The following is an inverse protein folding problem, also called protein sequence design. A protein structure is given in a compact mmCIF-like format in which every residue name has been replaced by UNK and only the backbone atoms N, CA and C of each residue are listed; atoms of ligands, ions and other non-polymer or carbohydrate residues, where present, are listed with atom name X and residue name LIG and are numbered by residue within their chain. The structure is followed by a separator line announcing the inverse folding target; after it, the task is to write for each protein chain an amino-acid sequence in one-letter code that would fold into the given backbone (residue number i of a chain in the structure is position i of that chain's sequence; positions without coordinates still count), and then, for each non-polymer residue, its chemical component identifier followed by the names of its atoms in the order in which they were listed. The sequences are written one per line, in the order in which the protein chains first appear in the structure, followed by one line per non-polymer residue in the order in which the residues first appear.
data_IF_109143560367
#
_entry.id   IF_109143560367
#
_cell.length_a   1.000
_cell.length_b   1.000
_cell.length_c   1.000
_cell.angle_alpha   90.00
_cell.angle_beta   90.00
_cell.angle_gamma   90.00
#
_symmetry.space_group_name_H-M   'P 1'
#
loop_
_entity.id
_entity.type
_entity.pdbx_description
1 polymer ?
#
# COMPACT_ATOMS: atom_id res chain seq x y z
N UNK A 1 -51.51 68.11 -17.41
CA UNK A 1 -51.98 67.67 -18.94
C UNK A 1 -51.19 65.93 -19.23
N UNK A 2 -52.20 65.32 -19.15
CA UNK A 2 -52.39 63.75 -19.61
C UNK A 2 -51.60 62.65 -18.77
N UNK A 3 -52.02 61.70 -18.34
CA UNK A 3 -52.84 60.86 -18.65
C UNK A 3 -51.65 59.17 -19.24
N UNK A 4 -51.86 58.18 -18.46
CA UNK A 4 -52.37 57.13 -18.24
C UNK A 4 -51.38 56.45 -17.48
N UNK A 5 -52.42 55.45 -16.30
CA UNK A 5 -53.07 55.01 -15.82
C UNK A 5 -52.79 53.44 -16.38
N UNK A 6 -52.97 51.93 -16.34
CA UNK A 6 -53.25 51.90 -15.36
C UNK A 6 -52.57 50.10 -15.01
N UNK A 7 -52.42 50.10 -13.48
CA UNK A 7 -52.28 48.37 -12.64
C UNK A 7 -53.63 47.46 -13.13
N UNK A 8 -53.50 46.98 -13.22
CA UNK A 8 -54.83 45.45 -13.14
C UNK A 8 -54.35 44.38 -12.48
N UNK A 9 -55.13 44.53 -11.17
CA UNK A 9 -55.15 43.72 -10.14
C UNK A 9 -56.26 42.24 -10.50
N UNK A 10 -56.06 41.44 -9.92
CA UNK A 10 -57.25 39.93 -9.29
C UNK A 10 -56.50 39.22 -9.00
N UNK A 11 -57.21 38.40 -7.78
CA UNK A 11 -58.00 38.17 -6.89
C UNK A 11 -57.61 37.30 -5.75
N UNK A 12 -57.62 37.28 -4.92
CA UNK A 12 -57.44 36.18 -3.50
C UNK A 12 -58.97 35.69 -2.96
N UNK A 13 -58.80 34.14 -3.03
CA UNK A 13 -59.24 33.23 -2.73
C UNK A 13 -59.44 32.53 -1.40
N UNK A 14 -60.14 31.90 -0.39
CA UNK A 14 -59.84 31.20 0.99
C UNK A 14 -59.80 29.85 0.39
N UNK A 15 -59.28 28.58 1.42
CA UNK A 15 -59.38 28.22 1.74
C UNK A 15 -60.23 26.88 1.73
N UNK A 16 -59.80 25.70 1.20
CA UNK A 16 -60.73 24.37 1.18
C UNK A 16 -59.64 23.38 1.97
N UNK A 17 -59.79 22.63 3.14
CA UNK A 17 -59.21 21.62 3.20
C UNK A 17 -59.54 20.32 2.90
N UNK A 18 -59.01 19.48 1.94
CA UNK A 18 -59.11 17.99 1.22
C UNK A 18 -57.99 16.99 1.31
N UNK A 19 -58.10 16.16 2.74
CA UNK A 19 -56.89 15.40 2.47
C UNK A 19 -57.79 14.17 1.44
N UNK A 20 -56.41 13.96 0.59
CA UNK A 20 -57.02 12.42 -0.36
C UNK A 20 -54.97 12.17 -0.83
N UNK A 21 -54.96 10.89 -0.28
CA UNK A 21 -53.72 9.69 -0.39
C UNK A 21 -52.31 10.40 -1.54
N UNK A 22 -50.99 10.12 -0.70
CA UNK A 22 -50.08 9.15 -1.68
C UNK A 22 -49.32 10.26 -2.43
N UNK A 23 -47.80 10.61 -2.32
CA UNK A 23 -46.72 9.64 -2.47
C UNK A 23 -45.88 9.96 -1.34
N UNK A 24 -44.93 9.45 -0.75
CA UNK A 24 -43.66 9.86 0.17
C UNK A 24 -42.64 9.49 -1.33
N UNK A 25 -42.23 10.85 -1.70
CA UNK A 25 -40.61 10.69 -1.92
C UNK A 25 -39.40 10.58 -0.84
N UNK A 26 -39.59 9.55 0.01
CA UNK A 26 -37.94 9.28 0.83
C UNK A 26 -36.78 9.97 0.23
N UNK A 27 -36.09 10.91 0.54
CA UNK A 27 -34.81 10.99 -0.44
C UNK A 27 -33.81 9.77 0.09
N UNK A 28 -33.59 9.00 -0.32
CA UNK A 28 -32.12 8.34 0.53
C UNK A 28 -31.13 8.89 0.32
N UNK A 29 -30.09 8.69 1.83
CA UNK A 29 -28.83 9.25 1.32
C UNK A 29 -27.92 8.18 0.70
N UNK A 30 -26.95 8.99 -0.22
CA UNK A 30 -26.45 8.27 -1.52
C UNK A 30 -24.76 7.78 -0.22
N UNK A 31 -25.09 6.90 -0.10
CA UNK A 31 -23.82 6.56 0.27
C UNK A 31 -23.02 6.08 -0.59
N UNK A 32 -22.10 6.57 -0.19
CA UNK A 32 -20.50 6.88 -1.06
C UNK A 32 -19.55 5.94 -1.02
N UNK A 33 -19.37 5.19 -1.54
CA UNK A 33 -18.52 3.69 -1.48
C UNK A 33 -17.03 3.98 -2.15
N UNK A 34 -16.22 4.48 -1.29
CA UNK A 34 -15.31 5.00 -1.97
C UNK A 34 -13.72 4.03 -1.95
N UNK A 35 -13.55 3.30 -2.89
CA UNK A 35 -13.17 1.65 -3.16
C UNK A 35 -12.48 2.31 -4.39
N UNK A 36 -11.01 2.03 -4.02
CA UNK A 36 -9.37 1.77 -4.70
C UNK A 36 -8.28 2.30 -4.30
N UNK A 37 -7.76 1.25 -3.09
CA UNK A 37 -6.38 1.39 -3.41
C UNK A 37 -5.71 -0.58 -2.61
N UNK A 38 -6.56 -1.48 -3.18
CA UNK A 38 -6.03 -2.62 -2.60
C UNK A 38 -5.95 -3.37 -3.80
N UNK A 39 -6.03 -2.98 -4.62
CA UNK A 39 -5.36 -3.33 -6.29
C UNK A 39 -3.70 -3.11 -5.92
N UNK A 40 -2.85 -1.83 -5.48
CA UNK A 40 -1.41 -2.10 -5.31
C UNK A 40 -0.63 -2.95 -4.33
N UNK A 41 -1.60 -2.44 -2.92
CA UNK A 41 -1.21 -3.05 -2.10
C UNK A 41 -1.62 -4.76 -1.98
N UNK A 42 -2.39 -5.90 -2.84
CA UNK A 42 -2.35 -7.02 -3.07
C UNK A 42 -1.07 -7.70 -4.05
N UNK A 43 -0.84 -6.47 -4.96
CA UNK A 43 0.24 -6.65 -6.09
C UNK A 43 1.65 -6.74 -5.18
N UNK A 44 1.61 -5.73 -3.91
CA UNK A 44 2.92 -5.61 -3.44
C UNK A 44 2.90 -6.89 -1.95
N UNK A 45 2.15 -7.03 -1.80
CA UNK A 45 1.71 -8.81 -1.05
C UNK A 45 2.49 -9.92 -1.26
N UNK A 46 3.60 -10.48 -0.90
CA UNK A 46 3.88 -11.73 -1.01
C UNK A 46 5.34 -12.32 -0.93
N UNK A 47 5.62 -13.16 -1.37
CA UNK A 47 7.39 -13.78 -1.66
C UNK A 47 8.33 -13.04 -2.76
N UNK A 48 9.16 -12.55 -1.98
CA UNK A 48 9.73 -11.68 -3.05
C UNK A 48 11.27 -11.89 -3.26
N UNK A 49 12.34 -12.29 -4.01
CA UNK A 49 13.37 -12.77 -4.19
C UNK A 49 14.21 -11.76 -4.95
N UNK A 50 15.33 -11.22 -3.85
CA UNK A 50 15.98 -10.15 -3.45
C UNK A 50 16.83 -10.13 -5.21
N UNK A 51 17.18 -8.70 -5.87
CA UNK A 51 18.12 -9.01 -7.00
C UNK A 51 18.97 -9.51 -6.76
N UNK A 52 19.80 -9.91 -6.13
CA UNK A 52 21.23 -10.67 -5.86
C UNK A 52 20.81 -12.21 -5.65
N UNK A 53 19.15 -12.74 -5.03
CA UNK A 53 19.14 -14.16 -5.35
C UNK A 53 19.75 -14.60 -4.14
N UNK A 54 20.08 -13.56 -2.68
CA UNK A 54 20.02 -13.95 -1.54
C UNK A 54 18.96 -14.14 -0.09
N UNK A 55 17.97 -12.97 -0.79
CA UNK A 55 17.22 -13.28 0.38
C UNK A 55 15.65 -13.21 0.03
N UNK A 56 15.52 -13.62 0.43
CA UNK A 56 13.85 -13.96 0.17
C UNK A 56 12.84 -13.19 1.15
N UNK A 57 12.21 -12.32 1.19
CA UNK A 57 11.17 -11.67 1.65
C UNK A 57 9.91 -11.64 1.38
N UNK A 58 8.89 -11.82 2.73
CA UNK A 58 7.40 -11.80 2.77
C UNK A 58 6.81 -10.33 3.31
N UNK A 59 6.33 -9.97 2.12
CA UNK A 59 5.27 -8.30 2.82
C UNK A 59 4.36 -8.61 2.68
N UNK A 60 4.06 -8.21 3.83
CA UNK A 60 2.27 -8.46 4.41
C UNK A 60 2.04 -7.42 4.73
N UNK A 61 0.30 -7.11 5.41
CA UNK A 61 -0.21 -6.16 5.94
C UNK A 61 0.86 -6.54 7.99
N UNK A 62 1.06 -5.16 8.20
CA UNK A 62 1.16 -4.90 9.37
C UNK A 62 0.15 -3.82 10.29
N UNK A 63 -1.10 -4.12 10.62
CA UNK A 63 -1.73 -2.89 10.76
C UNK A 63 -2.37 -2.61 9.69
N UNK A 64 -1.95 -1.17 9.62
CA UNK A 64 -2.32 -0.45 8.60
C UNK A 64 -0.89 -0.15 7.16
N UNK A 65 0.09 -0.72 7.93
CA UNK A 65 1.14 -0.94 6.76
C UNK A 65 1.37 -1.78 6.43
N UNK A 66 2.00 -2.05 5.34
CA UNK A 66 2.77 -3.04 4.94
C UNK A 66 4.57 -3.25 5.43
N UNK A 67 4.63 -4.11 6.10
CA UNK A 67 5.70 -4.98 6.79
C UNK A 67 6.72 -6.02 5.78
N UNK A 68 7.85 -6.33 5.77
CA UNK A 68 8.59 -7.36 5.43
C UNK A 68 9.36 -7.98 6.30
N UNK A 69 9.48 -8.90 6.39
CA UNK A 69 10.45 -10.31 6.88
C UNK A 69 11.27 -10.33 5.99
N UNK A 70 12.31 -10.93 6.22
CA UNK A 70 13.68 -11.88 5.99
C UNK A 70 13.61 -13.54 5.99
N UNK A 71 12.78 -13.85 5.18
CA UNK A 71 12.33 -15.47 5.37
C UNK A 71 13.15 -16.54 5.13
N UNK A 72 13.80 -15.99 3.80
CA UNK A 72 14.78 -16.83 2.84
C UNK A 72 16.24 -16.50 3.32
N UNK A 73 17.57 -16.67 2.96
CA UNK A 73 18.53 -16.29 3.00
C UNK A 73 19.36 -17.50 2.39
N UNK A 74 20.36 -16.87 1.73
CA UNK A 74 21.76 -17.81 0.90
C UNK A 74 23.08 -17.72 1.97
N UNK A 75 23.56 -18.93 2.20
CA UNK A 75 24.26 -19.00 3.32
C UNK A 75 24.81 -19.66 3.40
N UNK A 76 26.28 -20.19 3.56
CA UNK A 76 26.94 -21.62 3.80
C UNK A 76 26.98 -22.22 4.99
N UNK A 77 27.61 -23.55 5.34
CA UNK A 77 27.01 -24.30 6.34
C UNK A 77 25.40 -24.28 7.50
N UNK A 78 25.11 -24.42 8.51
CA UNK A 78 24.51 -24.77 8.96
C UNK A 78 24.28 -23.69 10.29
N UNK A 79 25.02 -22.58 10.22
CA UNK A 79 24.50 -21.55 11.18
C UNK A 79 24.10 -20.80 10.37
N UNK A 80 22.64 -19.84 10.87
CA UNK A 80 22.11 -18.72 10.33
C UNK A 80 23.09 -17.21 10.60
N UNK A 81 23.00 -16.60 9.42
CA UNK A 81 23.75 -14.90 9.84
C UNK A 81 23.29 -14.43 11.15
N UNK A 82 23.46 -13.55 11.54
CA UNK A 82 23.50 -12.80 12.80
C UNK A 82 23.49 -11.69 12.07
N UNK A 83 22.68 -10.56 12.60
CA UNK A 83 23.07 -9.05 11.82
C UNK A 83 23.98 -8.66 13.05
N UNK A 84 23.92 -7.48 12.80
CA UNK A 84 24.81 -6.54 13.90
C UNK A 84 24.72 -6.23 15.54
N UNK A 85 23.73 -6.90 15.72
CA UNK A 85 22.98 -7.24 17.46
C UNK A 85 23.35 -8.39 18.04
N UNK A 86 23.67 -9.60 17.44
CA UNK A 86 23.74 -10.52 17.40
C UNK A 86 22.79 -11.38 17.27
N UNK A 87 21.66 -11.00 16.84
CA UNK A 87 20.52 -11.81 16.83
C UNK A 87 20.46 -12.80 15.12
N UNK A 88 19.58 -14.01 15.30
CA UNK A 88 19.11 -14.41 13.43
C UNK A 88 19.07 -13.21 12.93
N UNK A 89 19.37 -13.63 11.52
CA UNK A 89 18.54 -12.86 10.45
C UNK A 89 17.59 -13.50 9.88
N UNK A 90 17.27 -14.55 10.19
CA UNK A 90 16.14 -15.62 9.84
C UNK A 90 14.56 -15.00 10.55
N UNK A 91 14.06 -14.63 9.80
CA UNK A 91 12.34 -14.51 10.20
C UNK A 91 12.56 -12.48 10.68
N UNK A 92 13.89 -11.99 10.67
CA UNK A 92 14.04 -10.79 11.28
C UNK A 92 13.26 -9.40 10.40
N UNK A 93 12.23 -8.98 10.90
CA UNK A 93 11.60 -7.61 10.11
C UNK A 93 12.62 -6.36 9.85
N UNK A 94 12.74 -6.52 8.40
CA UNK A 94 13.56 -4.95 8.21
C UNK A 94 12.92 -4.44 6.57
N UNK A 95 11.56 -4.93 6.27
CA UNK A 95 10.99 -3.72 6.06
C UNK A 95 9.64 -3.15 6.95
N UNK A 96 9.60 -1.74 7.25
CA UNK A 96 8.83 -1.27 8.26
C UNK A 96 7.96 0.03 7.83
N UNK A 97 7.24 0.38 8.55
CA UNK A 97 6.08 1.33 8.12
C UNK A 97 6.00 2.36 7.01
N UNK A 98 5.95 1.33 6.01
CA UNK A 98 5.09 1.14 4.44
C UNK A 98 3.89 1.91 4.08
N UNK A 99 3.90 3.03 3.68
CA UNK A 99 2.47 3.66 3.75
C UNK A 99 2.11 4.10 2.19
N UNK A 100 0.88 3.73 1.89
CA UNK A 100 0.91 4.34 0.31
C UNK A 100 1.41 5.92 0.39
N UNK A 101 1.51 6.18 -0.81
CA UNK A 101 2.08 7.97 -1.26
C UNK A 101 1.00 8.54 -2.31
N UNK A 102 1.31 9.64 -1.77
CA UNK A 102 -0.05 10.56 -2.45
C UNK A 102 -0.33 10.89 -4.37
N UNK A 103 -0.77 11.46 -4.82
CA UNK A 103 -1.47 11.32 -5.84
C UNK A 103 -0.37 11.53 -7.14
N UNK A 104 0.81 12.12 -7.06
CA UNK A 104 1.92 12.05 -7.62
C UNK A 104 2.75 11.24 -8.01
N UNK A 105 3.09 10.14 -6.59
CA UNK A 105 3.47 8.94 -6.48
C UNK A 105 2.30 7.81 -6.49
N UNK A 106 0.99 8.20 -6.89
CA UNK A 106 0.28 6.69 -6.94
C UNK A 106 1.03 5.09 -7.17
N UNK A 107 0.34 4.61 -6.56
CA UNK A 107 0.93 2.97 -6.59
C UNK A 107 2.49 2.97 -5.67
N UNK A 108 2.65 3.92 -5.40
CA UNK A 108 4.07 3.65 -4.48
C UNK A 108 3.50 3.38 -3.04
N UNK A 109 4.86 3.23 -2.48
CA UNK A 109 5.06 3.25 -1.04
C UNK A 109 6.08 3.35 -0.29
N UNK A 110 5.95 4.20 0.29
CA UNK A 110 6.99 4.95 1.46
C UNK A 110 7.17 4.45 3.07
N UNK A 111 8.46 3.79 3.01
CA UNK A 111 8.89 3.42 4.60
C UNK A 111 9.89 3.24 4.99
N UNK A 112 10.53 2.33 5.35
CA UNK A 112 11.70 2.08 5.92
C UNK A 112 12.73 0.42 5.56
N UNK A 113 13.75 0.54 5.20
CA UNK A 113 15.04 -0.60 5.01
C UNK A 113 15.84 -0.95 6.11
N UNK A 114 15.81 -1.58 6.82
CA UNK A 114 16.94 -1.87 7.73
C UNK A 114 17.75 -2.46 7.37
N UNK A 115 19.57 -2.24 7.13
CA UNK A 115 20.31 -2.82 7.41
C UNK A 115 20.80 -4.00 8.17
N UNK A 116 21.02 -5.75 7.95
CA UNK A 116 21.38 -5.90 9.66
C UNK A 116 22.81 -6.09 10.03
N UNK A 117 23.41 -5.79 8.67
CA UNK A 117 25.44 -5.75 9.19
C UNK A 117 25.35 -4.57 9.98
N UNK A 118 25.09 -3.42 9.63
CA UNK A 118 25.24 -2.40 10.38
C UNK A 118 24.00 -1.85 11.22
N UNK A 119 23.01 -2.40 11.43
CA UNK A 119 21.79 -2.12 11.98
C UNK A 119 21.00 -0.67 11.62
N UNK A 120 21.58 0.00 10.56
CA UNK A 120 20.76 1.21 10.22
C UNK A 120 19.92 0.78 9.69
N UNK A 121 18.87 2.14 9.86
CA UNK A 121 17.30 2.10 8.66
C UNK A 121 17.50 3.08 8.05
N UNK A 122 17.33 2.76 6.69
CA UNK A 122 17.27 3.76 5.75
C UNK A 122 16.05 4.03 5.37
N UNK A 123 15.43 5.10 4.63
CA UNK A 123 14.36 6.08 4.42
C UNK A 123 13.94 4.46 2.96
N UNK A 124 12.85 4.13 3.12
CA UNK A 124 12.90 3.36 1.54
C UNK A 124 11.36 3.61 1.05
N UNK A 125 11.31 3.11 -0.70
CA UNK A 125 10.11 2.91 -1.38
C UNK A 125 10.06 2.07 -1.66
N UNK A 126 9.34 1.29 -2.31
CA UNK A 126 8.22 -0.45 -2.71
C UNK A 126 7.41 0.31 -3.95
N UNK A 127 7.43 0.16 -5.12
CA UNK A 127 6.65 0.09 -5.84
C UNK A 127 5.96 -1.17 -6.78
N UNK A 128 5.33 -2.13 -7.60
CA UNK A 128 5.32 -2.65 -8.76
C UNK A 128 4.58 -2.07 -10.22
N UNK A 129 5.59 -2.15 -10.79
CA UNK A 129 4.88 -1.88 -12.22
C UNK A 129 4.30 -2.71 -13.24
N UNK A 130 4.35 -4.19 -12.75
CA UNK A 130 3.81 -5.35 -13.48
C UNK A 130 3.91 -6.41 -11.90
N UNK A 131 2.69 -7.35 -12.17
CA UNK A 131 2.37 -8.29 -11.19
C UNK A 131 3.37 -8.72 -10.75
N UNK A 132 4.78 -9.28 -11.22
CA UNK A 132 5.63 -10.11 -10.91
C UNK A 132 7.05 -9.60 -10.50
N UNK A 133 7.08 -8.09 -10.39
CA UNK A 133 8.20 -7.28 -10.21
C UNK A 133 8.37 -6.51 -9.12
N UNK A 134 8.96 -6.40 -8.16
CA UNK A 134 8.66 -5.68 -7.31
C UNK A 134 10.24 -4.43 -7.21
N UNK A 135 9.76 -3.15 -7.42
CA UNK A 135 11.58 -2.15 -7.50
C UNK A 135 11.31 -1.73 -5.91
N UNK A 136 12.34 -1.98 -5.09
CA UNK A 136 12.80 -1.85 -3.81
C UNK A 136 13.91 -0.02 -4.13
N UNK A 137 13.71 0.66 -3.22
CA UNK A 137 14.82 1.81 -2.88
C UNK A 137 14.84 2.06 -2.02
N UNK A 138 16.50 2.19 -1.68
CA UNK A 138 16.27 2.87 -0.08
C UNK A 138 17.54 3.86 -0.96
N UNK A 139 17.58 4.80 0.04
CA UNK A 139 18.09 6.39 0.62
C UNK A 139 18.67 6.82 1.48
N UNK A 140 19.46 7.59 1.66
CA UNK A 140 19.96 8.74 2.64
C UNK A 140 19.26 10.02 2.80
N UNK A 141 18.16 10.35 3.22
CA UNK A 141 17.41 11.53 3.14
C UNK A 141 16.92 12.02 1.54
N UNK A 142 17.14 12.10 0.44
CA UNK A 142 16.57 12.25 -0.48
C UNK A 142 16.68 11.34 -1.74
N UNK A 143 15.40 10.64 -2.41
CA UNK A 143 15.81 9.66 -2.91
C UNK A 143 16.49 9.62 -4.22
N UNK A 144 17.07 10.72 -4.40
CA UNK A 144 18.64 10.81 -5.87
C UNK A 144 19.68 9.98 -4.71
N UNK A 145 19.79 10.33 -3.55
CA UNK A 145 20.98 9.45 -2.94
C UNK A 145 21.00 8.29 -2.53
N UNK A 146 21.03 7.02 -3.45
CA UNK A 146 20.49 5.84 -3.34
C UNK A 146 20.50 4.83 -4.17
N UNK A 147 20.29 4.02 -3.87
CA UNK A 147 20.31 3.14 -4.83
C UNK A 147 18.81 2.07 -5.19
N UNK A 148 18.25 1.94 -6.41
CA UNK A 148 17.16 0.66 -7.01
C UNK A 148 17.47 -0.50 -7.12
N UNK A 149 16.93 -1.57 -5.92
CA UNK A 149 16.96 -2.74 -6.32
C UNK A 149 15.64 -3.39 -7.82
N UNK A 150 15.86 -4.36 -7.95
CA UNK A 150 14.27 -4.94 -8.43
C UNK A 150 14.64 -6.63 -8.18
N UNK A 151 13.51 -6.64 -7.49
CA UNK A 151 13.25 -8.01 -7.05
C UNK A 151 11.84 -8.45 -7.92
N UNK A 152 11.71 -10.23 -7.81
CA UNK A 152 11.05 -11.16 -8.24
C UNK A 152 10.04 -11.55 -7.61
N UNK A 153 8.70 -12.36 -8.03
CA UNK A 153 8.18 -12.97 -7.25
C UNK A 153 8.92 -14.15 -7.20
N UNK A 154 8.72 -15.02 -5.21
CA UNK A 154 9.78 -16.50 -5.43
C UNK A 154 8.32 -17.48 -5.54
N UNK A 155 8.90 -17.76 -6.48
CA UNK A 155 7.86 -19.05 -6.89
C UNK A 155 8.22 -20.25 -6.40
N UNK A 156 9.71 -20.78 -5.48
CA UNK A 156 10.46 -21.62 -5.84
C UNK A 156 9.85 -22.68 -4.29
N UNK A 157 10.28 -23.33 -4.17
CA UNK A 157 10.40 -24.44 -2.69
C UNK A 157 10.13 -23.49 -1.47
N UNK A 158 9.90 -24.41 -0.15
CA UNK A 158 9.71 -23.77 0.75
C UNK A 158 11.05 -23.76 1.40
N UNK A 159 11.42 -22.64 2.12
CA UNK A 159 12.60 -22.39 3.02
C UNK A 159 13.19 -23.59 3.79
N UNK A 160 14.21 -24.08 3.58
CA UNK A 160 14.33 -25.14 4.76
C UNK A 160 14.99 -24.85 6.11
N UNK A 161 15.58 -26.06 6.44
CA UNK A 161 15.74 -25.26 8.33
C UNK A 161 16.34 -23.78 8.06
N UNK A 162 16.16 -23.07 9.23
CA UNK A 162 16.92 -21.36 9.60
C UNK A 162 16.61 -20.79 8.26
N UNK A 163 15.70 -20.69 8.24
CA UNK A 163 15.38 -20.11 6.48
C UNK A 163 16.32 -19.94 5.70
N UNK A 164 16.74 -21.25 5.47
CA UNK A 164 17.94 -21.21 3.56
C UNK A 164 17.65 -21.75 3.20
N UNK A 165 17.94 -20.85 2.09
CA UNK A 165 17.15 -20.64 0.73
C UNK A 165 17.68 -21.86 0.16
N UNK A 166 16.76 -23.16 -0.70
CA UNK A 166 17.12 -24.03 -1.29
C UNK A 166 18.00 -23.86 -2.75
N UNK A 167 18.65 -24.91 -2.79
CA UNK A 167 20.34 -24.45 -3.76
C UNK A 167 19.83 -25.03 -5.15
N UNK A 168 18.42 -25.58 -5.20
CA UNK A 168 17.97 -25.25 -6.83
C UNK A 168 17.13 -23.99 -7.58
N UNK A 169 17.32 -22.63 -6.42
CA UNK A 169 17.12 -21.29 -6.80
C UNK A 169 18.13 -20.60 -7.12
N UNK A 170 17.99 -20.52 -8.32
CA UNK A 170 19.37 -19.57 -9.38
C UNK A 170 18.67 -17.89 -9.23
#
# INVERSE_FOLDING_TARGET
MKRDRASGMVSKAKKGVAALLAVFLAGAPAVSLSAESLSNENTLSGYWLSQDHDGVFKIDRCGQNLCGHLVGLRYEGTNVPHGHDGKSECDLLMLTDFRPMGDDNKGRWAGHILDPDTGHLYDAQIWSNQPDVLKLRGYLGLPIFGETQTWTRYNGPPMGPVCKIPDSVK
#
